data_IF_113772906325
#
_entry.id   IF_113772906325
#
_cell.length_a   1.000
_cell.length_b   1.000
_cell.length_c   1.000
_cell.angle_alpha   90.00
_cell.angle_beta   90.00
_cell.angle_gamma   90.00
#
_symmetry.space_group_name_H-M   'P 1'
#
loop_
_entity.id
_entity.type
_entity.pdbx_description
1 polymer ?
#
# COMPACT_ATOMS: atom_id res chain seq x y z
N UNK A 1 7.77 -2.47 5.13
CA UNK A 1 6.28 -2.21 5.92
C UNK A 1 6.37 -2.76 7.14
N UNK A 2 5.89 -2.50 8.14
CA UNK A 2 5.32 -2.68 9.33
C UNK A 2 3.70 -3.49 8.97
N UNK A 3 3.40 -4.78 8.83
CA UNK A 3 2.00 -5.16 8.34
C UNK A 3 0.70 -5.13 9.31
N UNK A 4 -0.48 -4.45 8.93
CA UNK A 4 -1.52 -4.15 10.10
C UNK A 4 -2.14 -5.47 10.62
N UNK A 5 -1.98 -5.16 11.89
CA UNK A 5 -2.65 -6.41 12.27
C UNK A 5 -4.07 -6.56 12.25
N UNK A 6 -5.03 -7.75 12.72
CA UNK A 6 -6.23 -7.58 12.47
C UNK A 6 -7.06 -7.64 13.35
N UNK A 7 -8.06 -7.10 13.54
CA UNK A 7 -9.26 -6.94 14.68
C UNK A 7 -9.77 -7.81 14.50
N UNK A 8 -10.89 -8.18 15.90
CA UNK A 8 -11.37 -9.18 16.09
C UNK A 8 -12.67 -9.76 15.15
N UNK A 9 -12.93 -8.82 13.69
CA UNK A 9 -13.66 -9.15 13.01
C UNK A 9 -12.72 -9.56 11.84
N UNK A 10 -11.98 -9.98 12.14
CA UNK A 10 -10.66 -10.50 10.78
C UNK A 10 -10.29 -9.77 9.63
N UNK A 11 -10.60 -8.31 10.20
CA UNK A 11 -10.55 -6.67 9.24
C UNK A 11 -8.95 -6.59 9.79
N UNK A 12 -8.20 -6.01 9.05
CA UNK A 12 -7.14 -5.06 9.41
C UNK A 12 -7.42 -3.71 9.76
N UNK A 13 -6.36 -3.53 10.81
CA UNK A 13 -6.75 -2.02 11.50
C UNK A 13 -5.31 -0.96 11.64
N UNK A 14 -5.62 -0.59 10.76
CA UNK A 14 -5.63 1.00 9.94
C UNK A 14 -5.77 2.09 9.98
N UNK A 15 -5.25 3.03 9.46
CA UNK A 15 -5.57 4.50 9.87
C UNK A 15 -6.90 4.88 9.61
N UNK A 16 -7.54 4.03 8.61
CA UNK A 16 -8.58 4.00 8.05
C UNK A 16 -9.48 2.93 8.67
N UNK A 17 -9.53 2.63 9.73
CA UNK A 17 -10.56 1.79 10.67
C UNK A 17 -11.00 2.65 11.86
N UNK A 18 -12.60 2.59 12.04
CA UNK A 18 -13.01 3.36 13.10
C UNK A 18 -13.30 4.73 13.10
N UNK A 19 -13.64 4.96 11.78
CA UNK A 19 -13.71 6.43 11.23
C UNK A 19 -14.83 6.70 12.05
N UNK A 20 -14.64 8.43 12.14
CA UNK A 20 -16.18 8.96 12.44
C UNK A 20 -16.83 9.23 11.11
N UNK A 21 -17.78 10.00 10.85
CA UNK A 21 -18.21 10.20 9.95
C UNK A 21 -17.65 11.46 9.05
N UNK A 22 -17.08 12.53 9.85
CA UNK A 22 -16.34 13.69 9.47
C UNK A 22 -14.73 12.78 9.00
N UNK A 23 -14.45 12.03 9.90
CA UNK A 23 -13.05 11.18 9.16
C UNK A 23 -12.98 10.89 8.03
N UNK A 24 -14.17 10.17 8.00
CA UNK A 24 -14.85 8.93 6.74
C UNK A 24 -14.84 9.95 5.53
N UNK A 25 -15.45 11.43 5.69
CA UNK A 25 -15.28 12.10 4.15
C UNK A 25 -13.42 12.58 4.15
N UNK A 26 -13.47 12.93 4.99
CA UNK A 26 -11.88 13.71 5.04
C UNK A 26 -10.81 13.11 4.47
N UNK A 27 -10.80 11.48 4.86
CA UNK A 27 -9.96 10.68 4.25
C UNK A 27 -10.29 9.84 3.01
N UNK A 28 -11.50 9.72 2.62
CA UNK A 28 -11.93 9.65 1.18
C UNK A 28 -11.49 10.51 0.59
N UNK A 29 -11.38 12.14 0.66
CA UNK A 29 -10.90 13.68 -0.02
C UNK A 29 -9.12 13.16 -0.37
N UNK A 30 -8.62 13.14 0.95
CA UNK A 30 -7.47 12.65 0.87
C UNK A 30 -7.06 11.34 0.18
N UNK A 31 -7.64 10.17 -0.20
CA UNK A 31 -7.51 8.82 -0.91
C UNK A 31 -7.86 9.61 -2.53
N UNK A 32 -9.09 10.36 -2.31
CA UNK A 32 -9.33 10.54 -3.69
C UNK A 32 -7.75 11.72 -4.53
N UNK A 33 -7.67 13.14 -3.45
CA UNK A 33 -6.28 13.50 -3.91
C UNK A 33 -5.32 12.60 -4.30
N UNK A 34 -4.45 11.89 -3.16
CA UNK A 34 -3.60 10.88 -3.42
C UNK A 34 -3.41 10.15 -5.15
N UNK A 35 -4.68 9.81 -5.84
CA UNK A 35 -5.24 9.27 -6.84
C UNK A 35 -4.89 10.30 -8.01
N UNK A 36 -5.54 11.36 -7.96
CA UNK A 36 -5.52 12.36 -8.92
C UNK A 36 -3.89 13.00 -8.93
N UNK A 37 -2.96 12.27 -7.97
CA UNK A 37 -1.42 13.00 -8.06
C UNK A 37 -0.87 12.15 -8.90
N UNK A 38 -1.08 10.53 -8.34
CA UNK A 38 -0.77 9.53 -8.90
C UNK A 38 -0.84 8.53 -9.41
N UNK A 39 -2.44 8.60 -10.54
CA UNK A 39 -3.01 8.42 -11.37
C UNK A 39 -2.61 8.85 -12.60
N UNK A 40 -1.49 8.69 -12.93
CA UNK A 40 -1.28 9.91 -14.05
C UNK A 40 -1.48 9.69 -16.06
N UNK A 41 -1.81 8.11 -15.89
CA UNK A 41 -1.84 7.55 -17.45
C UNK A 41 -3.29 8.08 -17.80
N UNK A 42 -2.68 8.52 -19.35
CA UNK A 42 -4.38 9.12 -20.01
C UNK A 42 -5.88 8.17 -19.73
N UNK A 43 -5.50 7.06 -19.63
CA UNK A 43 -6.81 6.67 -19.12
C UNK A 43 -8.18 6.84 -17.54
N UNK A 44 -6.69 7.60 -16.57
CA UNK A 44 -7.15 7.83 -15.72
C UNK A 44 -7.23 9.18 -15.52
N UNK A 45 -7.48 10.24 -16.26
CA UNK A 45 -7.80 10.71 -16.73
C UNK A 45 -9.34 11.58 -15.74
N UNK A 46 -10.33 10.93 -15.90
CA UNK A 46 -11.87 11.27 -15.27
C UNK A 46 -11.51 11.22 -13.62
N UNK A 47 -10.41 10.65 -13.50
CA UNK A 47 -9.92 10.83 -11.62
C UNK A 47 -9.83 12.42 -11.16
N UNK A 48 -9.49 12.97 -12.23
CA UNK A 48 -8.69 14.52 -11.98
C UNK A 48 -10.13 15.34 -12.18
N UNK A 49 -10.62 14.55 -13.15
CA UNK A 49 -12.11 15.63 -13.49
C UNK A 49 -13.07 15.67 -12.27
N UNK A 50 -13.33 14.06 -12.01
CA UNK A 50 -14.37 13.86 -10.95
C UNK A 50 -13.69 14.27 -9.78
N UNK A 51 -13.07 14.44 -9.46
CA UNK A 51 -12.02 14.74 -8.14
C UNK A 51 -12.18 16.89 -8.24
N UNK A 52 -11.78 17.12 -9.26
CA UNK A 52 -12.31 18.59 -9.41
C UNK A 52 -13.70 19.01 -9.16
N UNK A 53 -14.86 18.36 -10.02
CA UNK A 53 -15.91 18.34 -9.67
C UNK A 53 -16.64 18.23 -8.59
N UNK A 54 -16.17 17.04 -7.50
CA UNK A 54 -16.46 17.17 -6.46
C UNK A 54 -16.07 18.15 -5.20
N UNK A 55 -14.82 18.42 -5.35
CA UNK A 55 -14.45 19.45 -4.50
C UNK A 55 -15.77 20.72 -4.53
N UNK A 56 -15.35 21.05 -6.16
CA UNK A 56 -16.20 22.42 -6.31
C UNK A 56 -17.75 22.37 -6.13
N UNK A 57 -18.36 21.46 -6.60
CA UNK A 57 -19.83 21.24 -5.77
C UNK A 57 -20.11 21.08 -4.24
N UNK A 58 -18.92 20.59 -3.33
CA UNK A 58 -19.39 19.92 -1.67
C UNK A 58 -18.45 21.36 -1.00
N UNK A 59 -17.77 22.29 -1.80
CA UNK A 59 -17.06 23.25 -1.08
C UNK A 59 -17.55 24.06 0.06
N UNK A 60 -19.05 24.44 0.75
CA UNK A 60 -19.17 24.63 1.63
C UNK A 60 -19.46 23.05 2.58
N UNK A 61 -20.03 22.21 2.27
CA UNK A 61 -20.15 20.67 2.88
C UNK A 61 -18.83 20.26 3.34
N UNK A 62 -17.81 20.64 2.72
CA UNK A 62 -16.47 20.27 2.97
C UNK A 62 -15.56 20.84 3.83
N UNK A 63 -15.66 22.40 3.67
CA UNK A 63 -15.58 23.11 5.00
C UNK A 63 -15.99 23.23 5.92
N UNK A 64 -17.42 22.54 5.99
CA UNK A 64 -17.91 22.73 7.69
C UNK A 64 -17.37 20.94 8.05
N UNK A 65 -17.09 19.97 7.13
CA UNK A 65 -16.36 18.86 7.80
C UNK A 65 -15.00 19.34 8.24
N UNK A 66 -13.95 19.79 7.83
CA UNK A 66 -12.98 20.09 8.40
C UNK A 66 -12.73 21.16 9.37
N UNK A 67 -13.88 22.21 9.40
CA UNK A 67 -14.29 22.43 10.67
C UNK A 67 -14.36 22.18 12.30
N UNK A 68 -15.20 20.89 11.70
CA UNK A 68 -15.56 19.92 12.74
C UNK A 68 -14.06 19.09 13.21
N UNK A 69 -13.47 18.36 12.12
CA UNK A 69 -12.05 17.96 12.45
C UNK A 69 -11.03 19.35 13.44
N UNK A 70 -11.08 20.08 13.12
CA UNK A 70 -10.11 20.93 13.91
C UNK A 70 -11.17 21.30 15.02
N UNK A 71 -12.45 21.49 15.31
CA UNK A 71 -12.87 21.62 16.97
C UNK A 71 -12.22 20.48 17.41
N UNK A 72 -12.76 19.34 16.64
CA UNK A 72 -12.18 17.80 17.85
C UNK A 72 -10.99 17.77 17.96
N UNK A 73 -9.55 18.43 17.67
CA UNK A 73 -8.23 18.28 17.78
C UNK A 73 -8.34 19.03 19.10
N UNK A 74 -8.90 20.57 18.41
CA UNK A 74 -8.53 21.55 19.64
C UNK A 74 -8.99 21.58 20.68
N UNK A 75 -10.62 20.83 20.76
CA UNK A 75 -10.86 20.32 22.43
C UNK A 75 -10.04 19.32 23.62
N UNK A 76 -9.14 18.67 22.46
CA UNK A 76 -8.78 17.30 22.96
C UNK A 76 -7.00 17.68 23.48
N UNK A 77 -6.53 18.73 23.51
CA UNK A 77 -5.40 19.60 23.43
C UNK A 77 -5.44 20.55 24.23
N UNK A 78 -4.71 20.81 25.20
CA UNK A 78 -4.56 22.27 26.22
C UNK A 78 -4.19 23.33 25.38
N UNK A 79 -2.80 22.87 24.75
CA UNK A 79 -2.13 23.63 23.81
C UNK A 79 -2.06 23.24 22.46
N UNK A 80 -2.41 24.60 21.33
CA UNK A 80 -3.24 24.81 20.94
C UNK A 80 -2.45 23.31 19.37
N UNK A 81 -0.45 24.15 19.55
CA UNK A 81 0.32 23.46 18.95
C UNK A 81 0.72 22.12 18.80
N UNK A 82 -0.09 21.82 19.97
CA UNK A 82 0.13 19.97 20.16
C UNK A 82 -1.16 19.35 19.28
N UNK A 83 -2.96 20.34 19.19
CA UNK A 83 -4.16 19.72 18.88
C UNK A 83 -3.51 19.89 17.18
N UNK A 84 -2.68 20.97 16.30
CA UNK A 84 -2.09 20.81 15.10
C UNK A 84 -1.04 19.71 14.64
N UNK A 85 -0.54 20.01 15.57
CA UNK A 85 0.87 18.49 15.60
C UNK A 85 0.27 16.79 15.69
N UNK A 86 -0.61 16.46 16.56
CA UNK A 86 -1.22 15.40 16.31
C UNK A 86 -2.00 15.41 14.90
N UNK A 87 -2.68 16.71 14.32
CA UNK A 87 -3.67 16.13 13.25
C UNK A 87 -2.82 16.08 11.94
N UNK A 88 -2.18 17.14 11.90
CA UNK A 88 -0.65 16.86 10.67
C UNK A 88 -0.21 15.16 10.52
N UNK A 89 0.03 15.09 12.15
CA UNK A 89 0.58 13.57 11.72
C UNK A 89 -0.45 12.34 11.44
N UNK A 90 -1.51 12.60 11.81
CA UNK A 90 -3.11 11.91 11.58
C UNK A 90 -2.92 11.84 9.99
N UNK A 91 -3.07 13.18 9.44
CA UNK A 91 -3.26 13.56 8.09
C UNK A 91 -1.96 12.66 6.99
N UNK A 92 -0.62 13.20 7.80
CA UNK A 92 0.74 12.22 6.97
C UNK A 92 0.31 10.92 6.84
N UNK A 93 -0.22 9.99 8.26
CA UNK A 93 -0.52 9.10 7.96
C UNK A 93 -1.13 8.16 7.34
N UNK A 94 -2.64 8.81 7.02
CA UNK A 94 -3.40 8.34 5.97
C UNK A 94 -2.88 8.97 4.48
N UNK A 95 -2.19 9.86 4.12
CA UNK A 95 -1.39 10.33 2.66
C UNK A 95 -0.58 9.22 2.80
N UNK A 96 0.48 8.54 3.69
CA UNK A 96 1.09 7.47 3.30
C UNK A 96 0.32 6.16 3.37
N UNK A 97 -0.80 6.01 3.84
CA UNK A 97 -1.83 4.65 3.57
C UNK A 97 -1.69 4.66 2.27
N UNK A 98 -2.72 5.62 1.37
CA UNK A 98 -3.00 5.77 0.52
C UNK A 98 -1.90 5.69 -0.62
N UNK A 99 -0.54 6.11 -0.65
CA UNK A 99 0.61 6.05 -1.16
C UNK A 99 1.86 4.81 -1.46
N UNK A 100 0.78 3.70 -0.54
CA UNK A 100 1.22 2.81 -0.54
C UNK A 100 1.69 2.26 -2.03
N UNK A 101 2.98 1.96 -2.39
CA UNK A 101 3.43 1.27 -4.19
C UNK A 101 3.10 0.02 -4.51
N UNK A 102 2.96 -0.21 -3.85
CA UNK A 102 2.41 -1.74 -3.91
C UNK A 102 1.10 -2.65 -4.22
N UNK A 103 0.08 -1.23 -3.89
CA UNK A 103 -1.04 -1.45 -3.47
C UNK A 103 -1.47 -0.23 -5.14
N UNK A 104 -1.14 0.68 -5.49
CA UNK A 104 -1.17 1.37 -6.01
C UNK A 104 -1.81 1.27 -7.45
N UNK A 105 -1.47 -0.05 -8.43
CA UNK A 105 -2.05 -0.27 -9.23
C UNK A 105 -3.57 -0.77 -9.51
N UNK A 106 -3.82 -1.47 -8.24
CA UNK A 106 -5.18 -1.51 -8.05
C UNK A 106 -6.18 -0.11 -7.47
N UNK A 107 -5.31 0.42 -6.49
CA UNK A 107 -5.95 1.89 -5.79
C UNK A 107 -6.07 2.80 -7.08
N UNK A 108 -5.61 2.97 -8.27
CA UNK A 108 -5.85 3.35 -9.49
C UNK A 108 -7.03 3.16 -10.09
N UNK A 109 -6.83 1.77 -10.35
CA UNK A 109 -8.24 1.31 -11.09
C UNK A 109 -9.75 1.64 -9.90
N UNK A 110 -9.29 1.18 -8.82
CA UNK A 110 -10.27 1.70 -7.86
C UNK A 110 -10.89 2.96 -8.02
N UNK A 111 -9.80 4.08 -7.88
CA UNK A 111 -10.56 4.96 -7.93
C UNK A 111 -11.31 5.73 -9.11
N UNK A 112 -10.51 4.95 -10.37
CA UNK A 112 -10.99 5.31 -11.79
C UNK A 112 -12.51 4.84 -12.06
N UNK A 113 -12.94 3.33 -11.27
CA UNK A 113 -14.66 2.98 -11.29
C UNK A 113 -15.22 4.23 -10.22
N UNK A 114 -14.90 4.27 -9.22
CA UNK A 114 -15.02 5.63 -7.87
C UNK A 114 -15.02 6.87 -8.65
N UNK A 115 -14.68 7.27 -9.30
CA UNK A 115 -14.39 8.35 -10.28
C UNK A 115 -15.58 8.22 -11.00
N UNK A 116 -15.42 7.61 -12.23
CA UNK A 116 -16.61 7.39 -13.68
C UNK A 116 -17.85 7.39 -12.67
N UNK A 117 -18.48 6.89 -11.59
CA UNK A 117 -19.30 6.64 -11.05
C UNK A 117 -19.89 7.88 -10.68
N UNK A 118 -19.20 9.00 -9.90
CA UNK A 118 -19.13 10.31 -9.60
C UNK A 118 -19.35 10.86 -10.76
N UNK A 119 -19.02 10.84 -11.59
CA UNK A 119 -18.72 12.03 -13.04
C UNK A 119 -20.58 11.63 -13.43
N UNK A 120 -20.99 10.46 -13.55
CA UNK A 120 -22.12 9.43 -14.14
C UNK A 120 -22.93 9.76 -12.85
N UNK A 121 -23.27 9.87 -12.17
CA UNK A 121 -24.31 10.34 -11.04
C UNK A 121 -23.80 11.56 -10.12
N UNK A 122 -22.93 12.65 -10.04
CA UNK A 122 -22.48 13.76 -8.92
C UNK A 122 -23.45 13.26 -7.41
N UNK A 123 -22.30 13.24 -6.79
CA UNK A 123 -23.42 13.12 -5.24
C UNK A 123 -22.96 14.57 -4.70
N UNK A 124 -24.25 14.49 -4.31
CA UNK A 124 -24.50 16.16 -3.77
C UNK A 124 -24.16 15.80 -2.12
N UNK A 125 -24.37 14.68 -1.31
CA UNK A 125 -23.87 14.11 0.06
C UNK A 125 -22.79 13.78 0.23
N UNK A 126 -21.68 14.51 0.55
CA UNK A 126 -20.01 13.88 0.72
C UNK A 126 -20.06 12.73 1.31
N UNK A 127 -20.95 12.30 2.89
CA UNK A 127 -20.97 11.40 3.61
C UNK A 127 -21.34 10.25 3.16
N UNK A 128 -22.58 10.14 2.37
CA UNK A 128 -23.47 9.80 1.86
C UNK A 128 -22.41 8.89 0.88
N UNK A 129 -21.89 9.56 -0.33
CA UNK A 129 -20.69 9.42 -0.92
C UNK A 129 -19.46 8.55 -0.44
N UNK A 130 -19.01 9.11 0.59
CA UNK A 130 -17.99 8.14 1.31
C UNK A 130 -18.63 7.10 2.12
N UNK A 131 -19.39 7.00 2.63
CA UNK A 131 -20.17 5.60 2.61
C UNK A 131 -19.91 4.37 1.71
N UNK A 132 -20.74 5.18 0.38
CA UNK A 132 -20.96 4.25 -0.64
C UNK A 132 -19.42 3.74 -1.26
N UNK A 133 -18.31 4.61 -1.35
CA UNK A 133 -17.70 4.57 -2.29
C UNK A 133 -16.00 3.88 -1.49
N UNK A 134 -15.81 4.25 0.23
CA UNK A 134 -14.73 4.16 1.04
C UNK A 134 -14.14 2.74 0.84
N UNK A 135 -14.89 1.79 0.76
CA UNK A 135 -14.80 0.62 0.79
C UNK A 135 -14.09 0.05 -0.34
N UNK A 136 -14.75 0.55 -1.49
CA UNK A 136 -14.01 0.09 -2.96
C UNK A 136 -12.02 0.41 -3.25
N UNK A 137 -11.80 1.97 -2.19
CA UNK A 137 -10.55 2.39 -1.95
C UNK A 137 -10.17 1.62 -1.58
N UNK A 138 -10.49 1.42 -0.15
CA UNK A 138 -9.71 0.33 0.43
C UNK A 138 -9.43 -1.22 -0.29
N UNK A 139 -10.09 -1.71 -0.45
CA UNK A 139 -9.88 -2.79 -1.09
C UNK A 139 -8.43 -3.12 -1.75
N UNK A 140 -8.03 -2.27 -2.68
CA UNK A 140 -6.55 -3.07 -3.38
C UNK A 140 -5.71 -3.27 -2.23
N UNK A 141 -5.70 -2.20 -0.90
CA UNK A 141 -4.97 -2.52 0.04
C UNK A 141 -4.79 -3.54 0.58
N UNK A 142 -6.21 -4.08 1.34
CA UNK A 142 -6.92 -5.20 1.90
C UNK A 142 -6.21 -6.32 1.12
N UNK A 143 -6.12 -6.29 -0.03
CA UNK A 143 -5.76 -7.42 -0.84
C UNK A 143 -4.22 -7.72 -1.22
N UNK A 144 -3.74 -6.72 -0.99
CA UNK A 144 -2.37 -6.59 -1.14
C UNK A 144 -1.17 -7.11 0.14
N UNK A 145 -2.27 -6.78 1.19
CA UNK A 145 -1.87 -6.91 2.53
C UNK A 145 -1.95 -8.53 2.88
N UNK A 146 -3.15 -8.89 2.52
CA UNK A 146 -3.58 -10.85 2.19
C UNK A 146 -2.53 -11.66 1.23
N UNK A 147 -2.18 -11.14 0.29
CA UNK A 147 -1.58 -11.74 -0.20
C UNK A 147 0.04 -11.51 0.14
N UNK A 148 0.94 -10.34 0.72
CA UNK A 148 1.87 -10.20 1.39
C UNK A 148 2.00 -11.44 2.77
N UNK A 149 1.08 -11.33 3.57
CA UNK A 149 1.19 -12.01 4.88
C UNK A 149 1.10 -13.82 4.10
N UNK A 150 0.49 -14.41 2.85
CA UNK A 150 0.34 -15.67 2.32
C UNK A 150 2.09 -15.66 1.73
N UNK A 151 2.61 -14.42 1.35
CA UNK A 151 3.70 -14.88 0.92
C UNK A 151 4.87 -14.98 2.17
N UNK A 152 4.46 -14.49 2.94
CA UNK A 152 5.75 -14.52 4.11
C UNK A 152 5.36 -15.78 4.97
N UNK A 153 4.34 -15.88 4.71
CA UNK A 153 3.88 -17.78 5.47
C UNK A 153 4.75 -18.86 4.58
N UNK A 154 4.56 -18.74 3.33
CA UNK A 154 4.94 -19.63 2.30
C UNK A 154 6.44 -19.96 1.99
N UNK A 155 7.00 -18.53 2.31
CA UNK A 155 8.36 -17.91 2.47
C UNK A 155 9.02 -18.76 3.82
N UNK A 156 8.07 -18.73 4.55
CA UNK A 156 9.03 -19.35 6.05
C UNK A 156 9.04 -20.63 6.11
N UNK A 157 7.53 -21.09 5.81
CA UNK A 157 7.31 -22.54 5.39
C UNK A 157 8.60 -23.20 4.04
N UNK A 158 9.23 -22.52 3.43
CA UNK A 158 10.05 -22.80 2.43
C UNK A 158 11.30 -22.84 2.97
N UNK A 159 11.65 -22.11 3.83
CA UNK A 159 12.84 -21.97 4.92
C UNK A 159 13.17 -23.03 5.54
N UNK A 160 12.38 -23.05 6.14
CA UNK A 160 11.74 -24.36 7.28
C UNK A 160 12.53 -25.95 6.75
N UNK A 161 11.69 -25.69 4.95
CA UNK A 161 11.83 -27.36 4.64
C UNK A 161 13.59 -27.51 3.63
N UNK A 162 13.96 -26.02 3.02
CA UNK A 162 14.91 -25.79 2.42
C UNK A 162 15.72 -25.39 2.42
N UNK A 163 15.56 -24.35 3.50
CA UNK A 163 16.87 -23.17 3.86
C UNK A 163 18.23 -23.68 4.00
N UNK A 164 18.30 -24.87 5.26
CA UNK A 164 19.82 -25.23 5.35
C UNK A 164 20.15 -25.84 4.03
N UNK A 165 19.73 -26.29 2.40
CA UNK A 165 19.98 -26.62 1.38
C UNK A 165 20.07 -25.60 0.15
N UNK A 166 19.55 -24.92 0.39
CA UNK A 166 19.53 -23.75 -0.53
C UNK A 166 19.49 -22.63 -0.02
N UNK A 167 20.04 -21.89 1.14
CA UNK A 167 20.04 -20.80 1.29
C UNK A 167 18.12 -20.07 1.66
N UNK A 168 18.00 -18.59 2.25
CA UNK A 168 17.10 -18.37 2.09
C UNK A 168 16.13 -18.29 1.02
N UNK A 169 14.90 -18.06 1.55
CA UNK A 169 14.10 -17.71 0.39
C UNK A 169 13.60 -16.17 0.54
N UNK A 170 14.19 -15.22 1.41
CA UNK A 170 13.92 -13.65 1.18
C UNK A 170 15.71 -13.46 1.01
N UNK A 171 16.02 -13.70 -0.06
CA UNK A 171 17.80 -12.98 0.18
C UNK A 171 17.67 -11.70 0.55
N UNK A 172 16.53 -10.79 0.17
CA UNK A 172 17.04 -9.19 0.78
C UNK A 172 16.21 -9.10 2.05
N UNK A 173 15.18 -9.60 2.46
CA UNK A 173 14.73 -9.79 4.08
C UNK A 173 15.62 -10.14 4.80
N UNK A 174 16.04 -11.09 4.88
CA UNK A 174 16.96 -11.63 5.91
C UNK A 174 18.28 -10.95 5.53
N UNK A 175 19.02 -10.67 4.50
CA UNK A 175 20.07 -9.83 4.81
C UNK A 175 19.38 -8.24 5.47
N UNK A 176 18.46 -7.41 5.38
CA UNK A 176 18.21 -6.75 5.98
C UNK A 176 18.18 -6.79 7.83
N UNK A 177 17.26 -7.65 7.89
CA UNK A 177 17.09 -8.43 9.01
C UNK A 177 18.53 -8.59 10.20
N UNK A 178 19.28 -9.35 9.51
CA UNK A 178 21.01 -9.61 9.46
C UNK A 178 21.51 -8.38 10.30
N UNK A 179 21.32 -7.52 8.90
CA UNK A 179 22.13 -6.29 9.38
C UNK A 179 21.51 -5.09 10.29
N UNK A 180 20.27 -5.55 10.62
CA UNK A 180 19.45 -4.77 11.84
C UNK A 180 20.33 -5.35 13.09
N UNK A 181 20.54 -6.88 13.09
CA UNK A 181 20.51 -7.31 14.43
C UNK A 181 22.30 -7.48 14.23
N UNK A 182 23.33 -6.78 13.37
CA UNK A 182 24.54 -6.61 13.43
C UNK A 182 25.66 -7.83 12.86
N UNK A 183 24.66 -8.83 11.95
CA UNK A 183 25.46 -9.43 11.07
C UNK A 183 26.53 -9.04 9.97
N UNK A 184 26.98 -10.00 9.80
CA UNK A 184 27.64 -9.33 7.98
C UNK A 184 26.40 -10.13 6.96
N UNK A 185 25.93 -8.93 6.46
CA UNK A 185 25.39 -9.92 5.26
C UNK A 185 26.50 -10.18 4.13
N UNK A 186 26.19 -11.45 3.65
CA UNK A 186 26.98 -11.78 2.19
C UNK A 186 26.56 -11.64 0.70
N UNK A 187 26.84 -10.91 0.21
CA UNK A 187 26.54 -10.66 -1.15
C UNK A 187 26.55 -12.00 -2.21
N UNK A 188 25.12 -12.09 -2.30
CA UNK A 188 24.19 -13.46 -3.18
C UNK A 188 25.06 -13.45 -4.56
N UNK A 189 25.74 -14.07 -5.26
CA UNK A 189 26.03 -13.84 -6.56
C UNK A 189 24.60 -13.74 -7.73
N UNK A 190 24.76 -12.99 -8.66
CA UNK A 190 23.96 -12.66 -9.86
C UNK A 190 23.11 -11.66 -10.25
N UNK A 191 23.14 -10.60 -9.45
CA UNK A 191 22.46 -9.49 -9.67
C UNK A 191 23.01 -8.27 -10.80
N UNK A 192 22.59 -8.12 -12.16
CA UNK A 192 23.37 -7.34 -13.31
C UNK A 192 22.65 -5.71 -12.54
N UNK A 193 24.06 -5.14 -12.84
CA UNK A 193 23.54 -3.89 -12.09
C UNK A 193 23.26 -2.93 -10.33
N UNK A 194 24.01 -2.91 -10.02
CA UNK A 194 24.28 -2.37 -8.49
C UNK A 194 24.66 -0.58 -8.62
N UNK A 195 24.04 -0.19 -8.45
CA UNK A 195 24.98 1.36 -8.02
C UNK A 195 25.78 1.76 -6.43
N UNK A 196 26.68 2.09 -6.72
CA UNK A 196 27.45 2.33 -5.38
C UNK A 196 27.02 3.53 -4.43
N UNK A 197 27.09 3.07 -3.22
CA UNK A 197 26.60 4.43 -2.35
C UNK A 197 27.95 5.01 -1.98
N UNK A 198 27.50 6.80 -2.57
CA UNK A 198 28.31 7.45 -2.21
C UNK A 198 28.77 7.71 -0.78
N UNK A 199 28.73 7.38 0.02
CA UNK A 199 29.26 7.22 1.52
C UNK A 199 30.07 6.51 2.05
N UNK A 200 29.38 5.31 1.83
CA UNK A 200 29.61 3.86 2.16
C UNK A 200 30.54 3.06 1.34
N UNK A 201 30.25 3.57 -0.38
CA UNK A 201 30.77 2.48 -1.17
C UNK A 201 30.41 1.26 -1.27
N UNK A 202 29.04 1.03 -0.60
CA UNK A 202 28.65 -0.41 -0.54
C UNK A 202 27.64 -0.66 -1.74
N UNK A 203 27.89 -1.91 -2.38
CA UNK A 203 27.10 -2.22 -4.21
C UNK A 203 25.60 -2.22 -3.68
N UNK A 204 24.77 -1.46 -3.77
CA UNK A 204 23.38 -1.34 -4.09
C UNK A 204 22.70 -2.08 -5.08
N UNK A 205 22.20 -3.55 -4.89
CA UNK A 205 21.68 -3.86 -6.42
C UNK A 205 20.32 -3.18 -6.86
N UNK A 206 20.11 -2.71 -7.81
CA UNK A 206 18.63 -2.11 -8.99
C UNK A 206 18.03 -3.07 -9.03
N UNK A 207 17.27 -3.34 -8.85
CA UNK A 207 15.71 -4.06 -8.97
C UNK A 207 14.88 -3.09 -10.31
N UNK A 208 14.68 -3.34 -11.55
CA UNK A 208 13.99 -3.00 -12.29
C UNK A 208 12.71 -3.33 -12.06
N UNK A 209 11.77 -2.03 -11.66
CA UNK A 209 10.40 -2.58 -11.80
C UNK A 209 9.63 -2.02 -12.75
N UNK A 210 8.87 -3.61 -13.99
CA UNK A 210 8.82 -3.10 -14.74
C UNK A 210 6.73 -3.32 -14.81
N UNK A 211 6.42 -2.04 -14.95
CA UNK A 211 4.96 -1.38 -14.71
C UNK A 211 4.24 -1.98 -16.19
N UNK A 212 3.17 -3.49 -15.26
CA UNK A 212 2.75 -4.01 -16.32
C UNK A 212 2.69 -5.62 -16.52
N UNK A 213 3.75 -5.78 -15.65
CA UNK A 213 4.47 -7.43 -15.58
C UNK A 213 3.63 -8.10 -14.13
N UNK A 214 2.97 -8.74 -13.98
CA UNK A 214 2.21 -10.20 -12.99
C UNK A 214 3.55 -11.05 -13.32
N UNK A 215 4.40 -10.84 -12.16
CA UNK A 215 5.74 -12.18 -11.88
C UNK A 215 4.66 -13.21 -11.87
N UNK A 216 4.75 -13.99 -12.91
CA UNK A 216 4.65 -15.38 -12.91
C UNK A 216 5.15 -16.01 -11.39
N UNK A 217 4.55 -17.04 -11.22
CA UNK A 217 5.53 -17.79 -9.36
C UNK A 217 6.73 -18.63 -10.52
N UNK A 218 7.63 -18.50 -10.42
CA UNK A 218 8.73 -19.38 -10.57
C UNK A 218 8.32 -21.17 -10.52
N UNK A 219 7.56 -21.69 -11.53
CA UNK A 219 7.20 -22.86 -11.58
C UNK A 219 8.48 -23.96 -11.39
N UNK A 220 8.91 -24.50 -10.57
CA UNK A 220 10.08 -25.43 -10.87
C UNK A 220 9.47 -26.39 -11.95
N UNK A 221 10.54 -26.83 -12.26
CA UNK A 221 10.63 -28.17 -13.38
C UNK A 221 10.23 -29.43 -12.88
N UNK A 222 9.30 -29.91 -12.57
CA UNK A 222 9.34 -31.72 -12.12
C UNK A 222 10.65 -32.10 -12.97
N UNK A 223 11.95 -32.38 -12.39
CA UNK A 223 12.32 -33.22 -12.26
C UNK A 223 11.59 -34.88 -13.53
N UNK A 224 12.30 -35.34 -14.77
CA UNK A 224 11.51 -36.42 -15.61
C UNK A 224 11.95 -37.38 -14.19
N UNK A 225 11.74 -38.31 -13.88
CA UNK A 225 12.10 -39.65 -13.31
C UNK A 225 13.02 -40.56 -14.38
N UNK A 226 13.55 -41.12 -12.97
CA UNK A 226 14.84 -41.83 -13.65
C UNK A 226 14.74 -43.20 -13.81
N UNK A 227 15.07 -43.20 -15.37
CA UNK A 227 15.41 -44.18 -16.08
C UNK A 227 16.22 -45.48 -15.20
N UNK A 228 15.97 -46.18 -14.95
CA UNK A 228 17.20 -47.34 -14.69
C UNK A 228 17.33 -48.12 -15.72
N UNK A 229 18.61 -47.76 -15.96
CA UNK A 229 19.99 -48.37 -16.71
C UNK A 229 20.22 -49.70 -16.57
N UNK A 230 19.77 -50.69 -16.85
CA UNK A 230 20.52 -51.73 -16.73
C UNK A 230 21.49 -52.68 -18.13
N UNK A 231 22.39 -53.42 -17.77
CA UNK A 231 23.46 -53.97 -18.71
C UNK A 231 24.97 -53.19 -18.72
N UNK A 232 25.88 -53.28 -18.47
CA UNK A 232 26.02 -55.43 -18.82
C UNK A 232 27.30 -55.93 -17.58
#
# INVERSE_FOLDING_TARGET
MDMPARGPDGQRITVNSNLSDDQLVWNLRSAWNVAALNCLAPEYQPILDGYRAFLTKNTRSLKAVNDRIEKSYTSRFRVRRDAIVARDGYTTQVYNFFAEPAARAGFCRAALDMANNALAAPPSDPLAFARASFGGLLAPFEQFFDEYEAYQIASAEWDAKWGAQYGPSQPGWVAVQQARAGFAVGSAPGVMQTVLDPETGLPVPVIPVTEGVVSQPVVEPIAAGSGSGSSE
#
